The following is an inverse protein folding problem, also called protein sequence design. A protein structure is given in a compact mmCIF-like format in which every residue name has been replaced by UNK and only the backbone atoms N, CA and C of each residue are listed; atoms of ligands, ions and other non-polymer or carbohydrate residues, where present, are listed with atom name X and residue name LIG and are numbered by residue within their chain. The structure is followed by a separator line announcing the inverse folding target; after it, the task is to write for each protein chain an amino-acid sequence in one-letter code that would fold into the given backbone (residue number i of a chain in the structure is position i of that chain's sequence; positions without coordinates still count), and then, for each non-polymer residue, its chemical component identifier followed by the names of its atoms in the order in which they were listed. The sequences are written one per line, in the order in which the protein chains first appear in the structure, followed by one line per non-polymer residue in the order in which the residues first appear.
data_IF_130580917396
#
_entry.id   IF_130580917396
#
_cell.length_a   1.000
_cell.length_b   1.000
_cell.length_c   1.000
_cell.angle_alpha   90.00
_cell.angle_beta   90.00
_cell.angle_gamma   90.00
#
_symmetry.space_group_name_H-M   'P 1'
#
loop_
_entity.id
_entity.type
_entity.pdbx_description
1 polymer ?
#
# COMPACT_ATOMS: atom_id res chain seq x y z
N UNK A 1 -10.94 -36.79 9.92
CA UNK A 1 -11.09 -35.59 11.19
C UNK A 1 -9.54 -34.81 10.88
N UNK A 2 -8.40 -35.52 10.68
CA UNK A 2 -7.13 -34.87 10.45
C UNK A 2 -6.59 -34.18 9.77
N UNK A 3 -7.49 -34.16 8.40
CA UNK A 3 -7.26 -33.26 7.47
C UNK A 3 -8.11 -31.64 7.73
N UNK A 4 -9.02 -31.71 8.32
CA UNK A 4 -9.94 -30.68 8.86
C UNK A 4 -9.47 -29.72 9.57
N UNK A 5 -8.78 -30.18 10.17
CA UNK A 5 -7.86 -29.65 11.55
C UNK A 5 -6.44 -28.78 11.15
N UNK A 6 -5.77 -29.63 9.85
CA UNK A 6 -4.95 -28.91 9.63
C UNK A 6 -5.01 -28.34 8.59
N UNK A 7 -5.89 -27.93 7.62
CA UNK A 7 -6.58 -26.19 7.21
C UNK A 7 -7.24 -25.59 7.64
N UNK A 8 -7.67 -25.93 9.08
CA UNK A 8 -7.71 -24.74 10.01
C UNK A 8 -6.43 -24.00 10.33
N UNK A 9 -5.80 -24.65 11.01
CA UNK A 9 -4.64 -23.74 11.12
C UNK A 9 -3.91 -23.70 10.33
N UNK A 10 -3.89 -23.41 8.99
CA UNK A 10 -3.17 -22.97 7.98
C UNK A 10 -4.38 -21.53 7.73
N UNK A 11 -5.02 -21.65 7.68
CA UNK A 11 -6.44 -20.49 7.43
C UNK A 11 -5.54 -19.64 8.53
N UNK A 12 -5.71 -20.14 9.65
CA UNK A 12 -5.71 -19.02 11.00
C UNK A 12 -4.02 -18.40 10.87
N UNK A 13 -3.16 -19.53 10.45
CA UNK A 13 -1.95 -18.57 10.60
C UNK A 13 -1.69 -17.80 9.23
N UNK A 14 -2.38 -17.83 8.08
CA UNK A 14 -2.36 -17.07 6.65
C UNK A 14 -3.07 -15.79 7.03
N UNK A 15 -4.48 -16.03 7.80
CA UNK A 15 -5.00 -14.55 8.36
C UNK A 15 -4.15 -13.85 9.45
N UNK A 16 -3.47 -14.47 10.10
CA UNK A 16 -2.77 -13.70 11.20
C UNK A 16 -1.53 -13.08 10.74
N UNK A 17 -0.37 -13.80 9.40
CA UNK A 17 0.50 -13.30 9.37
C UNK A 17 -0.18 -12.15 8.23
N UNK A 18 -1.03 -12.27 7.38
CA UNK A 18 -1.39 -11.37 6.81
C UNK A 18 -2.07 -10.10 7.67
N UNK A 19 -2.61 -10.12 8.42
CA UNK A 19 -3.16 -8.84 9.38
C UNK A 19 -2.23 -8.80 10.28
N UNK A 20 -0.30 -9.16 10.44
CA UNK A 20 0.29 -8.30 11.07
C UNK A 20 1.57 -7.60 10.12
N UNK A 21 1.24 -8.17 9.00
CA UNK A 21 2.30 -7.41 7.65
C UNK A 21 1.48 -6.64 6.99
N UNK A 22 -0.04 -6.01 7.44
CA UNK A 22 -1.21 -5.05 6.95
C UNK A 22 -0.71 -3.71 7.75
N UNK A 23 -0.25 -4.31 9.29
CA UNK A 23 0.09 -3.66 10.31
C UNK A 23 1.35 -2.93 10.21
N UNK A 24 2.24 -3.86 10.28
CA UNK A 24 3.81 -2.95 9.37
C UNK A 24 3.81 -2.21 8.54
N UNK A 25 3.12 -2.51 7.31
CA UNK A 25 3.07 -1.61 6.23
C UNK A 25 2.42 -0.79 6.93
N UNK A 26 1.22 -0.29 7.61
CA UNK A 26 0.84 0.86 7.72
C UNK A 26 1.85 1.77 8.52
N UNK A 27 2.61 1.32 9.79
CA UNK A 27 3.32 2.23 10.03
C UNK A 27 4.59 2.31 9.44
N UNK A 28 5.44 1.32 8.37
CA UNK A 28 6.43 1.64 7.49
C UNK A 28 5.69 2.58 6.37
N UNK A 29 4.67 2.79 6.08
CA UNK A 29 4.25 3.63 5.29
C UNK A 29 3.62 4.90 5.73
N UNK A 30 3.36 5.57 7.00
CA UNK A 30 3.41 6.73 8.18
C UNK A 30 4.85 6.85 8.19
N UNK A 31 5.96 6.04 8.47
CA UNK A 31 7.67 6.78 8.60
C UNK A 31 7.46 6.96 7.43
N UNK A 32 7.83 6.25 6.02
CA UNK A 32 8.22 6.65 5.06
C UNK A 32 7.75 7.68 4.30
N UNK A 33 6.28 7.73 4.15
CA UNK A 33 5.88 8.61 3.04
C UNK A 33 4.78 10.07 4.22
N UNK A 34 4.29 9.26 5.06
CA UNK A 34 4.08 10.60 6.04
C UNK A 34 4.66 11.57 7.10
N UNK A 35 5.94 11.15 7.35
CA UNK A 35 6.98 11.86 7.96
C UNK A 35 8.50 12.21 6.82
N UNK A 36 9.12 11.04 6.51
CA UNK A 36 10.29 11.20 6.32
C UNK A 36 10.15 11.71 5.25
N UNK A 37 9.71 11.47 3.45
CA UNK A 37 9.38 11.81 2.27
C UNK A 37 8.94 13.65 2.57
N UNK A 38 7.83 13.51 3.47
CA UNK A 38 7.38 15.17 3.85
C UNK A 38 8.24 15.91 4.49
N UNK A 39 9.25 16.03 4.73
CA UNK A 39 10.42 16.27 5.66
C UNK A 39 11.44 16.62 4.98
N UNK A 40 11.94 16.23 3.65
CA UNK A 40 12.31 16.03 2.56
C UNK A 40 12.44 16.82 1.63
N UNK A 41 10.99 16.46 0.85
CA UNK A 41 10.64 17.21 0.32
C UNK A 41 10.13 18.46 0.05
N UNK A 42 10.32 19.64 -0.91
CA UNK A 42 9.68 20.79 -0.83
C UNK A 42 8.86 21.17 -2.15
N UNK A 43 7.71 20.74 -2.12
CA UNK A 43 6.89 20.73 -3.68
C UNK A 43 7.31 21.90 -4.23
N UNK A 44 7.53 21.70 -5.84
CA UNK A 44 8.20 23.01 -6.67
C UNK A 44 9.22 23.43 -6.45
N UNK A 45 9.97 23.28 -5.48
CA UNK A 45 11.44 24.01 -4.82
C UNK A 45 12.35 22.73 -5.56
N UNK A 46 13.06 22.76 -5.85
CA UNK A 46 14.58 22.00 -6.52
C UNK A 46 15.62 21.81 -5.45
N UNK A 47 15.75 23.25 -5.36
CA UNK A 47 17.15 23.58 -4.58
C UNK A 47 16.92 23.14 -2.58
N UNK A 48 15.79 23.83 -2.42
CA UNK A 48 15.90 23.66 -1.30
C UNK A 48 15.40 21.73 -0.39
N UNK A 49 14.57 21.53 -1.31
CA UNK A 49 14.42 19.98 -1.72
C UNK A 49 16.08 19.00 -1.79
N UNK A 50 16.77 19.21 -2.80
CA UNK A 50 18.26 19.03 -2.86
C UNK A 50 18.82 19.07 -1.59
N UNK A 51 18.66 20.57 -0.89
CA UNK A 51 19.75 20.97 0.35
C UNK A 51 19.24 19.90 1.26
N UNK A 52 17.61 19.55 1.47
CA UNK A 52 17.81 19.14 2.89
C UNK A 52 18.12 17.36 2.20
N UNK A 53 17.80 16.78 1.22
CA UNK A 53 18.24 15.27 0.74
C UNK A 53 19.74 15.15 1.29
N UNK A 54 20.71 16.19 0.74
CA UNK A 54 21.79 16.15 1.45
C UNK A 54 22.32 16.11 2.90
N UNK A 55 21.96 17.35 3.61
CA UNK A 55 21.76 17.62 5.02
C UNK A 55 21.45 16.29 5.77
N UNK A 56 20.00 15.90 4.89
CA UNK A 56 19.60 14.58 5.98
C UNK A 56 19.39 13.41 5.24
N UNK A 57 21.03 13.02 4.59
CA UNK A 57 20.72 11.63 3.95
C UNK A 57 20.49 10.36 4.65
N UNK A 58 20.83 10.54 5.87
CA UNK A 58 20.36 9.11 6.77
C UNK A 58 19.00 8.80 6.74
N UNK A 59 18.18 10.31 7.11
CA UNK A 59 16.57 10.15 7.22
C UNK A 59 15.90 9.65 5.55
N UNK A 60 16.60 10.46 4.39
CA UNK A 60 16.47 9.94 3.03
C UNK A 60 16.81 8.13 3.02
N UNK A 61 17.80 7.62 3.32
CA UNK A 61 18.11 6.40 3.41
C UNK A 61 17.58 5.26 4.09
N UNK A 62 16.77 6.05 5.13
CA UNK A 62 15.80 5.31 6.15
C UNK A 62 14.33 5.44 5.81
N UNK A 63 14.26 6.45 4.40
CA UNK A 63 12.86 6.06 3.93
C UNK A 63 12.74 5.45 2.77
N UNK A 64 14.05 5.08 1.81
CA UNK A 64 14.16 4.23 1.10
C UNK A 64 13.85 2.48 1.71
N UNK A 65 14.78 2.32 2.89
CA UNK A 65 14.46 1.25 3.05
C UNK A 65 13.00 0.82 3.89
N UNK A 66 12.99 1.94 4.13
CA UNK A 66 11.32 1.95 4.82
C UNK A 66 9.89 1.45 3.51
N UNK A 67 10.09 1.70 2.41
CA UNK A 67 9.89 1.37 1.38
C UNK A 67 10.02 0.08 0.70
N UNK A 68 10.89 -0.45 1.01
CA UNK A 68 11.41 -2.16 0.99
C UNK A 68 10.45 -2.52 1.68
N UNK A 69 10.73 -2.13 2.86
CA UNK A 69 9.80 -3.08 3.59
C UNK A 69 8.53 -2.85 3.45
N UNK A 70 7.64 -2.58 2.99
CA UNK A 70 6.52 -2.17 2.60
C UNK A 70 6.23 -3.16 1.18
N UNK A 71 7.22 -2.97 0.41
CA UNK A 71 7.51 -4.47 -0.57
C UNK A 71 7.26 -5.95 -0.60
N UNK A 72 8.51 -6.03 0.26
CA UNK A 72 8.48 -7.42 0.71
C UNK A 72 7.21 -7.49 1.59
N UNK A 73 6.86 -7.06 2.41
CA UNK A 73 5.17 -7.10 3.30
C UNK A 73 3.91 -7.37 2.35
N UNK A 74 4.21 -6.49 0.92
CA UNK A 74 3.26 -6.60 -0.08
C UNK A 74 3.07 -8.18 -0.45
N UNK A 75 4.22 -8.71 -0.92
CA UNK A 75 4.43 -9.87 -1.01
C UNK A 75 3.87 -11.32 -0.14
N UNK A 76 4.21 -10.88 0.70
CA UNK A 76 3.97 -11.73 1.93
C UNK A 76 2.02 -11.50 2.26
N UNK A 77 1.71 -10.27 1.68
CA UNK A 77 -0.14 -10.17 2.54
C UNK A 77 -0.63 -11.06 0.77
N UNK A 78 -0.41 -10.68 -0.56
CA UNK A 78 -0.28 -11.37 -1.42
C UNK A 78 -0.47 -12.77 -1.56
N UNK A 79 -0.01 -13.50 -0.75
CA UNK A 79 0.41 -14.59 -0.44
C UNK A 79 -0.81 -15.02 0.71
N UNK A 80 -0.57 -14.40 1.96
CA UNK A 80 -1.34 -14.95 3.28
C UNK A 80 -2.63 -14.98 2.58
N UNK A 81 -3.62 -13.49 1.75
CA UNK A 81 -4.60 -13.23 1.56
C UNK A 81 -4.94 -14.68 0.71
N UNK A 82 -3.93 -14.73 -0.88
CA UNK A 82 -4.79 -15.68 -0.96
C UNK A 82 -4.69 -16.99 -0.75
N UNK A 83 -4.32 -17.77 0.49
CA UNK A 83 -4.43 -18.78 0.95
C UNK A 83 -6.21 -18.36 2.03
N UNK A 84 -5.63 -17.54 3.02
CA UNK A 84 -6.87 -17.23 3.23
C UNK A 84 -8.20 -17.14 3.18
N UNK A 85 -8.32 -16.57 1.17
CA UNK A 85 -9.62 -16.23 0.63
C UNK A 85 -10.25 -17.43 -0.06
N UNK A 86 -8.80 -18.57 -1.05
CA UNK A 86 -9.27 -19.37 -1.31
C UNK A 86 -10.34 -20.57 -1.38
N UNK A 87 -10.75 -20.50 0.08
CA UNK A 87 -12.03 -21.40 0.36
C UNK A 87 -13.12 -20.87 0.06
N UNK A 88 -13.51 -19.59 0.10
CA UNK A 88 -14.53 -18.46 -0.08
C UNK A 88 -14.72 -18.78 -1.90
N UNK A 89 -13.40 -18.27 -2.54
CA UNK A 89 -13.68 -18.09 -3.98
C UNK A 89 -12.43 -17.85 -4.55
N UNK A 90 -11.75 -19.26 -5.20
CA UNK A 90 -10.02 -19.20 -5.42
C UNK A 90 -9.42 -18.53 -6.58
N UNK A 91 -10.61 -18.57 -7.85
CA UNK A 91 -10.47 -17.48 -8.85
C UNK A 91 -10.13 -16.48 -8.31
N UNK A 92 -10.84 -15.76 -7.68
CA UNK A 92 -10.99 -14.41 -7.39
C UNK A 92 -10.24 -13.66 -6.22
N UNK A 93 -9.41 -15.01 -5.13
CA UNK A 93 -8.52 -14.82 -4.52
C UNK A 93 -7.19 -14.97 -5.45
N UNK A 94 -7.11 -15.62 -6.58
CA UNK A 94 -5.83 -15.62 -7.26
C UNK A 94 -6.08 -14.20 -7.89
N UNK A 95 -6.82 -13.90 -8.58
CA UNK A 95 -6.90 -12.45 -9.41
C UNK A 95 -6.41 -11.31 -8.22
N UNK A 96 -6.99 -11.02 -6.92
CA UNK A 96 -6.62 -10.30 -6.18
C UNK A 96 -4.83 -10.66 -5.86
N UNK A 97 -4.71 -11.12 -5.49
CA UNK A 97 -3.54 -11.83 -5.26
C UNK A 97 -2.26 -11.03 -6.47
N UNK A 98 -2.79 -11.74 -7.98
CA UNK A 98 -2.43 -10.51 -8.78
C UNK A 98 -2.10 -9.70 -8.95
N UNK A 99 -3.29 -8.93 -8.99
CA UNK A 99 -3.38 -7.38 -8.59
C UNK A 99 -2.33 -6.69 -7.79
N UNK A 100 -2.41 -7.18 -6.55
CA UNK A 100 -1.72 -6.87 -5.43
C UNK A 100 0.04 -7.36 -6.13
N UNK A 101 0.31 -8.46 -6.77
CA UNK A 101 1.80 -8.43 -7.02
C UNK A 101 2.28 -7.39 -8.15
N UNK A 102 0.95 -7.05 -9.38
CA UNK A 102 1.39 -5.95 -9.76
C UNK A 102 1.95 -4.75 -8.93
N UNK A 103 1.08 -4.17 -8.65
CA UNK A 103 0.94 -3.11 -7.68
C UNK A 103 2.58 -2.96 -6.91
N UNK A 104 2.68 -4.61 -6.28
CA UNK A 104 4.07 -4.19 -6.00
C UNK A 104 5.27 -3.87 -7.01
N UNK A 105 5.25 -5.13 -7.95
CA UNK A 105 6.06 -4.29 -9.04
C UNK A 105 6.21 -3.23 -9.54
N UNK A 106 5.09 -2.20 -9.71
CA UNK A 106 5.12 -0.80 -9.94
C UNK A 106 5.38 0.03 -8.58
N UNK A 107 5.35 -0.62 -7.71
CA UNK A 107 6.02 0.28 -6.14
C UNK A 107 7.48 -0.01 -6.37
N UNK A 108 8.28 -1.34 -6.91
CA UNK A 108 9.53 -1.36 -7.30
C UNK A 108 9.71 -0.42 -8.41
N UNK A 109 9.57 0.07 -9.00
CA UNK A 109 10.16 0.73 -10.22
C UNK A 109 9.77 2.30 -9.42
N UNK A 110 8.94 2.64 -8.65
CA UNK A 110 8.65 3.81 -7.94
C UNK A 110 9.99 4.04 -6.94
N UNK A 111 10.27 3.28 -6.35
CA UNK A 111 11.20 2.68 -5.49
C UNK A 111 12.39 3.19 -6.19
N UNK A 112 12.84 2.33 -7.08
CA UNK A 112 13.95 2.57 -8.40
C UNK A 112 14.30 4.48 -8.61
N UNK A 113 13.35 4.84 -8.39
CA UNK A 113 13.51 6.54 -8.80
C UNK A 113 14.54 7.00 -7.73
N UNK A 114 13.87 6.88 -6.45
CA UNK A 114 14.25 7.49 -5.47
C UNK A 114 15.52 6.50 -5.06
N UNK A 115 15.98 5.86 -6.01
CA UNK A 115 17.46 4.43 -5.44
C UNK A 115 18.13 6.08 -6.26
N UNK A 116 17.83 6.06 -7.79
CA UNK A 116 18.74 7.28 -8.45
C UNK A 116 18.52 8.57 -8.16
N UNK A 117 17.83 9.45 -7.10
CA UNK A 117 18.06 10.45 -6.62
C UNK A 117 19.24 10.35 -5.22
N UNK A 118 19.39 8.95 -4.56
CA UNK A 118 20.13 8.57 -3.59
C UNK A 118 21.24 8.91 -4.10
N UNK A 119 21.43 8.49 -5.41
CA UNK A 119 22.81 8.26 -6.33
C UNK A 119 23.11 10.00 -7.00
N UNK A 120 22.15 10.58 -6.91
CA UNK A 120 22.87 11.73 -7.28
C UNK A 120 22.97 12.62 -6.48
N UNK A 121 22.05 12.29 -5.13
CA UNK A 121 22.87 13.32 -3.88
C UNK A 121 23.86 12.91 -3.38
N UNK A 122 24.27 11.30 -3.43
CA UNK A 122 25.51 11.27 -2.88
C UNK A 122 26.67 11.09 -3.68
N UNK A 123 26.49 11.76 -4.70
CA UNK A 123 27.89 12.14 -5.84
C UNK A 123 28.40 13.39 -5.61
N UNK A 124 29.95 13.32 -5.35
CA UNK A 124 30.45 14.39 -5.65
C UNK A 124 30.92 15.22 -6.78
N UNK A 125 30.71 14.69 -7.63
CA UNK A 125 31.07 15.67 -9.52
C UNK A 125 30.30 16.10 -9.36
N UNK A 126 30.63 17.41 -9.78
CA UNK A 126 29.49 18.26 -10.49
C UNK A 126 28.87 17.78 -12.02
N UNK A 127 27.78 17.49 -11.86
CA UNK A 127 26.80 16.70 -12.48
C UNK A 127 25.68 18.25 -12.92
N UNK A 128 25.86 18.65 -13.95
CA UNK A 128 24.40 19.82 -14.51
C UNK A 128 23.44 19.86 -13.87
N UNK A 129 22.70 20.57 -13.24
CA UNK A 129 21.02 20.25 -12.95
C UNK A 129 20.69 19.70 -12.38
N UNK A 130 21.76 19.20 -11.24
CA UNK A 130 21.30 17.55 -10.58
C UNK A 130 20.40 17.86 -9.79
N UNK A 131 20.14 19.28 -8.71
CA UNK A 131 18.59 19.61 -8.15
C UNK A 131 17.56 19.10 -9.06
N UNK A 132 17.21 19.73 -9.99
CA UNK A 132 15.96 19.43 -11.57
C UNK A 132 15.88 17.94 -11.49
N UNK A 133 16.85 17.22 -12.02
CA UNK A 133 17.16 16.04 -12.17
C UNK A 133 16.94 15.18 -10.96
N UNK A 134 17.34 15.51 -10.02
CA UNK A 134 16.72 14.81 -8.78
C UNK A 134 14.89 15.32 -8.57
N UNK A 135 14.67 16.18 -8.69
CA UNK A 135 12.73 16.48 -8.93
C UNK A 135 12.60 15.78 -9.41
N UNK A 136 12.83 15.65 -10.85
CA UNK A 136 11.91 14.69 -11.82
C UNK A 136 12.10 13.78 -11.39
N UNK A 137 12.61 12.45 -10.96
CA UNK A 137 12.53 11.33 -10.04
C UNK A 137 12.14 11.49 -9.26
N UNK A 138 12.22 12.16 -8.50
CA UNK A 138 11.18 12.43 -6.85
C UNK A 138 9.33 12.55 -7.81
N UNK A 139 9.49 13.33 -8.51
CA UNK A 139 8.02 13.28 -9.54
C UNK A 139 7.71 12.00 -9.96
N UNK A 140 8.30 11.59 -10.37
CA UNK A 140 8.65 10.16 -11.27
C UNK A 140 8.33 9.36 -10.45
N UNK A 141 8.69 8.59 -9.15
CA UNK A 141 8.19 8.34 -7.50
C UNK A 141 6.96 8.52 -7.64
N UNK A 142 6.57 9.86 -7.70
CA UNK A 142 4.90 10.23 -6.81
C UNK A 142 4.12 9.52 -8.25
N UNK A 143 3.85 10.02 -9.56
CA UNK A 143 3.73 9.33 -10.34
C UNK A 143 3.30 7.90 -10.95
N UNK A 144 4.27 7.10 -10.36
CA UNK A 144 4.46 6.12 -10.73
C UNK A 144 3.77 4.71 -9.52
N UNK A 145 3.86 5.55 -8.52
CA UNK A 145 3.14 4.86 -7.09
C UNK A 145 1.45 5.40 -6.83
N UNK A 146 0.90 6.59 -7.42
CA UNK A 146 -0.21 6.95 -7.90
C UNK A 146 -0.57 6.04 -8.56
N UNK A 147 -0.01 5.74 -9.68
CA UNK A 147 -0.89 4.28 -10.78
C UNK A 147 -0.62 3.00 -10.47
N UNK A 148 0.21 2.52 -9.46
CA UNK A 148 0.19 1.68 -8.58
C UNK A 148 -1.04 1.29 -7.87
N UNK A 149 -1.81 2.61 -7.04
CA UNK A 149 -2.32 2.67 -6.09
C UNK A 149 -3.73 2.28 -6.55
N UNK A 150 -3.71 3.05 -8.29
CA UNK A 150 -5.37 2.68 -9.13
C UNK A 150 -5.29 0.44 -8.80
N UNK A 151 -4.33 0.51 -9.03
CA UNK A 151 -4.60 -1.28 -9.17
C UNK A 151 -4.40 -1.98 -7.86
N UNK A 152 -4.00 -1.02 -7.15
CA UNK A 152 -4.01 -1.64 -5.80
C UNK A 152 -5.82 -1.24 -5.59
N UNK A 153 -6.19 -0.44 -5.45
CA UNK A 153 -8.15 -0.19 -5.12
C UNK A 153 -8.65 -1.34 -5.81
N UNK A 154 -8.79 -1.49 -7.49
CA UNK A 154 -8.57 -3.21 -8.35
C UNK A 154 -8.54 -4.07 -7.08
N UNK A 155 -7.25 -4.56 -6.53
CA UNK A 155 -6.93 -5.41 -5.73
C UNK A 155 -8.33 -5.76 -4.62
N UNK A 156 -8.39 -4.31 -3.77
CA UNK A 156 -9.68 -3.82 -2.83
C UNK A 156 -10.68 -4.11 -3.10
N UNK A 157 -11.30 -3.42 -3.95
CA UNK A 157 -12.34 -4.36 -4.75
C UNK A 157 -12.96 -5.91 -5.22
N UNK A 158 -11.65 -6.25 -5.12
CA UNK A 158 -11.75 -7.98 -5.21
C UNK A 158 -11.92 -8.55 -4.51
N UNK A 159 -10.85 -8.21 -3.32
CA UNK A 159 -10.82 -8.64 -1.92
C UNK A 159 -12.17 -8.38 -1.47
N UNK A 160 -12.86 -6.84 -0.97
CA UNK A 160 -14.32 -6.63 -0.89
C UNK A 160 -15.43 -7.94 -1.50
N UNK A 161 -15.37 -7.34 -2.76
CA UNK A 161 -16.42 -8.63 -2.49
C UNK A 161 -16.34 -9.77 -2.58
N UNK A 162 -15.09 -10.62 -2.55
CA UNK A 162 -15.09 -12.00 -2.21
C UNK A 162 -15.28 -12.07 -0.35
N UNK A 163 -15.07 -11.06 0.43
CA UNK A 163 -15.45 -11.12 2.13
C UNK A 163 -16.72 -10.80 1.98
N UNK A 164 -17.14 -10.12 1.12
CA UNK A 164 -18.60 -10.23 1.15
C UNK A 164 -19.71 -11.47 0.95
N UNK A 165 -18.93 -12.67 0.48
CA UNK A 165 -19.91 -13.72 0.40
C UNK A 165 -19.40 -14.77 1.46
N UNK A 166 -18.36 -14.18 2.23
CA UNK A 166 -18.62 -15.10 3.79
C UNK A 166 -19.19 -14.76 4.91
N UNK A 167 -19.53 -16.02 5.39
CA UNK A 167 -20.67 -15.93 6.72
C UNK A 167 -19.57 -15.49 7.98
N UNK A 168 -18.28 -15.30 8.27
CA UNK A 168 -17.85 -15.45 8.99
C UNK A 168 -16.90 -13.82 9.01
N UNK A 169 -16.91 -13.25 8.08
CA UNK A 169 -16.50 -11.74 8.20
C UNK A 169 -17.60 -10.91 8.18
N UNK A 170 -17.53 -9.75 9.01
CA UNK A 170 -18.52 -8.93 9.30
C UNK A 170 -18.84 -8.18 7.68
N UNK A 171 -19.78 -8.43 7.51
CA UNK A 171 -20.36 -7.05 6.27
C UNK A 171 -19.89 -5.94 6.15
N UNK A 172 -20.03 -4.77 7.54
CA UNK A 172 -19.33 -4.06 7.17
C UNK A 172 -17.98 -3.89 6.90
N UNK A 173 -17.32 -4.32 6.95
CA UNK A 173 -15.87 -4.54 6.55
C UNK A 173 -15.74 -5.21 5.18
N UNK A 174 -16.32 -5.64 4.67
CA UNK A 174 -16.37 -5.93 3.01
C UNK A 174 -17.30 -4.93 2.74
N UNK A 175 -17.52 -3.99 3.08
CA UNK A 175 -18.13 -2.84 2.60
C UNK A 175 -16.88 -1.79 2.75
N UNK A 176 -16.43 -1.40 3.69
CA UNK A 176 -15.38 -0.74 3.66
C UNK A 176 -14.27 -0.69 2.67
N UNK A 177 -14.20 -2.15 2.34
CA UNK A 177 -12.86 -2.50 1.72
C UNK A 177 -13.35 -1.64 0.31
N UNK A 178 -14.54 -2.64 -0.04
CA UNK A 178 -14.81 -1.88 -1.57
C UNK A 178 -14.94 -0.65 -1.79
N UNK A 179 -15.76 0.20 -0.44
CA UNK A 179 -15.32 1.52 -0.49
C UNK A 179 -13.76 2.58 -0.60
N UNK A 180 -13.17 1.50 0.32
CA UNK A 180 -11.78 1.60 0.03
C UNK A 180 -11.24 1.50 -1.08
N UNK A 181 -11.92 0.58 -2.10
CA UNK A 181 -10.86 0.34 -3.47
C UNK A 181 -11.47 1.16 -4.58
N UNK A 182 -12.81 1.90 -4.33
CA UNK A 182 -13.05 2.56 -4.83
C UNK A 182 -12.47 4.12 -4.85
N UNK A 183 -12.04 4.57 -3.48
CA UNK A 183 -11.68 5.61 -3.21
C UNK A 183 -9.82 5.68 -3.74
N UNK A 184 -9.56 4.87 -3.58
CA UNK A 184 -8.19 4.58 -4.37
C UNK A 184 -7.82 4.89 -6.11
N UNK A 185 -9.23 3.89 -6.29
CA UNK A 185 -9.37 4.30 -7.89
C UNK A 185 -9.51 5.28 -8.16
N UNK A 186 -10.38 6.59 -7.43
CA UNK A 186 -10.97 7.71 -8.01
C UNK A 186 -9.77 8.69 -7.66
N UNK A 187 -9.22 8.88 -6.51
CA UNK A 187 -7.90 9.63 -6.07
C UNK A 187 -7.17 9.43 -6.82
N UNK A 188 -6.13 8.71 -7.03
CA UNK A 188 -5.33 8.17 -7.74
C UNK A 188 -5.28 8.50 -9.26
N UNK A 189 -6.50 8.66 -9.88
CA UNK A 189 -7.05 8.59 -11.20
C UNK A 189 -6.56 10.21 -11.62
N UNK A 190 -7.29 10.76 -10.03
CA UNK A 190 -6.69 12.33 -10.44
C UNK A 190 -5.91 12.89 -10.11
N UNK A 191 -4.80 12.36 -9.35
CA UNK A 191 -3.56 12.49 -8.87
C UNK A 191 -2.85 12.44 -10.40
N UNK A 192 -2.99 11.34 -11.28
CA UNK A 192 -2.13 10.87 -12.49
C UNK A 192 -2.91 11.42 -13.58
N UNK A 193 -4.06 11.87 -13.89
CA UNK A 193 -4.64 12.08 -15.12
C UNK A 193 -5.46 13.55 -14.86
N UNK A 194 -5.30 14.47 -14.11
CA UNK A 194 -6.47 15.33 -13.94
C UNK A 194 -5.67 16.62 -12.80
N UNK A 195 -4.53 16.22 -12.75
CA UNK A 195 -3.83 17.45 -11.76
C UNK A 195 -4.08 19.26 -11.86
N UNK A 196 -4.73 19.67 -13.04
CA UNK A 196 -5.41 20.97 -13.45
C UNK A 196 -6.42 21.29 -12.51
N UNK A 197 -6.92 20.36 -11.93
CA UNK A 197 -8.24 19.99 -10.48
C UNK A 197 -7.80 20.33 -9.52
N UNK A 198 -6.85 20.77 -9.18
CA UNK A 198 -6.35 21.15 -7.00
C UNK A 198 -7.67 21.22 -6.58
N UNK A 199 -7.95 22.00 -6.43
CA UNK A 199 -9.36 22.43 -5.29
C UNK A 199 -10.38 21.42 -5.24
N UNK A 200 -10.55 20.58 -6.46
CA UNK A 200 -11.29 19.38 -6.20
C UNK A 200 -10.52 18.13 -6.20
N UNK A 201 -9.56 17.88 -5.98
CA UNK A 201 -8.36 16.82 -5.54
C UNK A 201 -8.23 17.29 -4.02
N UNK A 202 -8.19 18.51 -3.42
CA UNK A 202 -7.92 18.41 -2.18
C UNK A 202 -9.15 18.08 -1.37
N UNK A 203 -10.69 18.19 -2.14
CA UNK A 203 -12.01 17.75 -0.87
C UNK A 203 -12.18 16.59 -1.66
N UNK A 204 -11.55 15.67 -2.32
CA UNK A 204 -11.49 14.04 -2.56
C UNK A 204 -10.54 14.28 -1.91
N UNK A 205 -9.39 14.01 -1.51
CA UNK A 205 -8.53 13.35 -0.53
C UNK A 205 -9.17 13.56 0.92
N UNK A 206 -9.77 14.79 1.77
CA UNK A 206 -10.34 15.22 2.45
C UNK A 206 -11.39 13.52 2.83
N UNK A 207 -12.41 13.39 2.29
CA UNK A 207 -12.90 12.40 2.01
C UNK A 207 -12.76 11.16 2.08
N UNK A 208 -11.81 11.11 0.81
CA UNK A 208 -11.77 9.36 0.18
C UNK A 208 -10.20 8.95 1.35
N UNK A 209 -9.54 9.43 2.00
CA UNK A 209 -8.51 9.35 2.45
C UNK A 209 -9.42 8.10 3.74
N UNK A 210 -10.31 9.18 4.38
CA UNK A 210 -11.10 8.23 6.05
C UNK A 210 -11.67 7.02 4.88
N UNK A 211 -11.77 6.42 3.68
CA UNK A 211 -12.97 4.84 3.74
C UNK A 211 -11.69 4.14 3.35
N UNK A 212 -10.43 4.45 2.59
CA UNK A 212 -9.22 3.88 2.34
C UNK A 212 -8.96 3.46 4.06
N UNK A 213 -8.14 4.38 4.66
CA UNK A 213 -7.83 4.20 5.96
C UNK A 213 -8.81 2.90 6.78
N UNK A 214 -9.49 3.40 7.21
CA UNK A 214 -10.69 1.96 7.14
C UNK A 214 -10.63 0.84 7.08
N UNK A 215 -11.00 0.89 5.99
CA UNK A 215 -11.33 -0.12 5.40
C UNK A 215 -9.86 -1.31 5.19
N UNK A 216 -8.53 -0.79 5.31
CA UNK A 216 -7.53 -1.64 5.57
C UNK A 216 -7.41 -2.09 6.73
N UNK A 217 -7.02 -1.00 7.72
CA UNK A 217 -6.79 -0.99 9.14
C UNK A 217 -8.12 -1.34 9.63
N UNK A 218 -9.38 -1.97 9.78
CA UNK A 218 -10.62 -2.84 10.15
C UNK A 218 -10.39 -4.20 9.77
N UNK A 219 -9.78 -4.46 8.64
CA UNK A 219 -9.73 -5.65 7.59
C UNK A 219 -8.44 -6.34 8.45
N UNK A 220 -7.21 -5.72 8.88
CA UNK A 220 -6.16 -5.88 9.33
C UNK A 220 -6.20 -6.78 10.39
N UNK A 221 -6.82 -5.68 11.51
CA UNK A 221 -7.24 -5.88 12.99
C UNK A 221 -8.23 -7.55 13.01
N UNK A 222 -9.53 -7.04 12.08
CA UNK A 222 -10.10 -8.69 12.29
C UNK A 222 -9.43 -9.34 11.82
N UNK A 223 -8.57 -9.69 10.39
CA UNK A 223 -7.50 -11.09 10.12
C UNK A 223 -6.49 -11.84 11.78
N UNK A 224 -6.55 -10.62 12.41
CA UNK A 224 -5.30 -10.92 13.88
C UNK A 224 -6.07 -11.27 14.24
N UNK A 225 -7.33 -11.06 14.63
CA UNK A 225 -8.20 -11.52 16.50
C UNK A 225 -8.49 -12.24 16.08
N UNK A 226 -9.56 -12.31 14.86
CA UNK A 226 -10.37 -13.28 14.45
C UNK A 226 -10.67 -14.02 13.34
N UNK A 227 -9.94 -13.72 12.15
CA UNK A 227 -9.57 -14.51 11.08
C UNK A 227 -9.58 -15.61 11.58
N UNK A 228 -9.70 -16.78 10.73
CA UNK A 228 -9.31 -18.31 10.63
C UNK A 228 -9.77 -19.15 11.76
N UNK A 229 -10.00 -18.59 12.61
CA UNK A 229 -10.67 -18.87 14.48
C UNK A 229 -11.68 -19.55 13.38
N UNK A 230 -12.24 -21.26 14.63
CA UNK A 230 -13.81 -21.47 14.39
C UNK A 230 -14.79 -20.58 15.24
N UNK A 231 -15.69 -20.14 15.08
CA UNK A 231 -16.28 -19.27 15.95
C UNK A 231 -17.40 -20.77 16.48
N UNK A 232 -17.13 -20.76 17.77
CA UNK A 232 -17.96 -21.79 18.85
C UNK A 232 -19.11 -20.51 19.02
N UNK A 233 -20.43 -20.91 17.61
CA UNK A 233 -21.56 -20.49 18.20
C UNK A 233 -22.01 -21.17 19.36
N UNK A 234 -22.19 -19.92 20.48
CA UNK A 234 -23.07 -20.53 21.97
C UNK A 234 -24.12 -20.42 21.71
N UNK A 235 -24.41 -22.32 21.85
CA UNK A 235 -25.65 -22.70 22.17
C UNK A 235 -25.98 -22.15 23.45
#
# INVERSE_FOLDING_TARGET
MHITTQKLSSQRKSAFIGGIFLIIMAAAAFFSYGYAHQSLVVNGNAYDTFANLKSSSTLFKAEIFSWLIILIADIIVAWAFFIFLKPIHKQLALLAAWLRLIYTAILAIAIAHLILVLLLTSNSAPLLNVEEQAMLFLNGFQVIWDMGLIIFGGHLMVVGYITMQSSTIPKMISFLLLLAGLSYIIMHTLLTFFLQFEKTIAIFQAILSIPMLLGEISFGIWLVVKGGKIIKNGY
#
